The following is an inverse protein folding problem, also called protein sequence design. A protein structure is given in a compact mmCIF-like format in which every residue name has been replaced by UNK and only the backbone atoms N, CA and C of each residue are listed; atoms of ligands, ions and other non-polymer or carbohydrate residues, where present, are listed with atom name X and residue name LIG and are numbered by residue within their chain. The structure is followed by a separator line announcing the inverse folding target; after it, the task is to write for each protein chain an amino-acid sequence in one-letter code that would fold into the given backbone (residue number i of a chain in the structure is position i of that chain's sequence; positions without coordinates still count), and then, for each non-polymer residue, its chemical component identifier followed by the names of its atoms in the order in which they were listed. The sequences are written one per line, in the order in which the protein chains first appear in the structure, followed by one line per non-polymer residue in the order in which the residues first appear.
data_IF_316783283643
#
_entry.id   IF_316783283643
#
_cell.length_a   1.000
_cell.length_b   1.000
_cell.length_c   1.000
_cell.angle_alpha   90.00
_cell.angle_beta   90.00
_cell.angle_gamma   90.00
#
_symmetry.space_group_name_H-M   'P 1'
#
loop_
_entity.id
_entity.type
_entity.pdbx_description
1 polymer ?
#
# COMPACT_ATOMS: atom_id res chain seq x y z
N UNK A 1 26.94 -5.45 -7.03
CA UNK A 1 26.31 -5.64 -5.79
C UNK A 1 24.58 -5.28 -6.08
N UNK A 2 24.31 -4.23 -6.32
CA UNK A 2 23.28 -2.96 -6.05
C UNK A 2 21.97 -3.61 -7.66
N UNK A 3 22.57 -3.87 -8.84
CA UNK A 3 21.75 -4.30 -9.80
C UNK A 3 20.73 -5.50 -9.90
N UNK A 4 21.27 -6.57 -8.86
CA UNK A 4 20.73 -7.51 -8.93
C UNK A 4 19.28 -7.54 -7.87
N UNK A 5 19.30 -6.54 -7.13
CA UNK A 5 18.44 -6.51 -6.13
C UNK A 5 17.17 -5.83 -6.41
N UNK A 6 17.37 -5.02 -7.63
CA UNK A 6 16.46 -4.06 -8.16
C UNK A 6 15.29 -5.25 -9.09
N UNK A 7 16.29 -5.83 -10.11
CA UNK A 7 15.83 -6.98 -10.72
C UNK A 7 14.98 -7.98 -10.57
N UNK A 8 15.21 -8.38 -9.09
CA UNK A 8 14.27 -9.46 -8.19
C UNK A 8 13.57 -8.63 -7.77
N UNK A 9 13.22 -7.69 -7.21
CA UNK A 9 12.35 -6.79 -6.44
C UNK A 9 11.19 -6.86 -7.55
N UNK A 10 11.47 -6.05 -8.79
CA UNK A 10 10.67 -5.82 -9.91
C UNK A 10 10.16 -7.12 -10.15
N UNK A 11 10.14 -8.30 -10.34
CA UNK A 11 9.57 -9.27 -10.39
C UNK A 11 8.77 -10.32 -9.82
N UNK A 12 9.03 -9.64 -8.34
CA UNK A 12 8.15 -10.35 -7.31
C UNK A 12 6.71 -9.16 -6.99
N UNK A 13 7.32 -8.21 -7.25
CA UNK A 13 6.29 -7.17 -7.44
C UNK A 13 4.75 -7.34 -8.23
N UNK A 14 5.46 -7.22 -9.66
CA UNK A 14 5.17 -7.93 -11.02
C UNK A 14 4.13 -9.00 -10.69
N UNK A 15 4.54 -10.08 -10.24
CA UNK A 15 4.33 -11.68 -9.31
C UNK A 15 2.87 -11.11 -9.13
N UNK A 16 3.08 -10.57 -7.51
CA UNK A 16 1.71 -10.30 -7.00
C UNK A 16 0.70 -9.50 -7.46
N UNK A 17 0.91 -8.15 -8.33
CA UNK A 17 0.24 -7.68 -9.28
C UNK A 17 -0.60 -8.43 -10.41
N UNK A 18 0.08 -9.29 -11.26
CA UNK A 18 -0.30 -9.82 -12.06
C UNK A 18 -1.07 -11.06 -11.16
N UNK A 19 -1.00 -11.40 -10.36
CA UNK A 19 -2.07 -12.63 -9.49
C UNK A 19 -3.25 -11.78 -9.22
N UNK A 20 -3.07 -10.88 -8.47
CA UNK A 20 -4.51 -9.86 -7.80
C UNK A 20 -5.03 -9.52 -8.94
N UNK A 21 -4.70 -8.41 -10.18
CA UNK A 21 -5.55 -8.50 -11.39
C UNK A 21 -6.15 -9.33 -12.21
N UNK A 22 -5.81 -11.00 -11.98
CA UNK A 22 -6.20 -11.96 -12.94
C UNK A 22 -7.62 -12.96 -12.11
N UNK A 23 -7.42 -12.32 -10.52
CA UNK A 23 -8.53 -13.16 -9.60
C UNK A 23 -9.78 -12.49 -9.62
N UNK A 24 -9.46 -11.56 -10.33
CA UNK A 24 -11.12 -10.29 -10.80
C UNK A 24 -11.54 -10.52 -12.09
N UNK A 25 -11.54 -11.36 -12.65
CA UNK A 25 -11.89 -11.17 -14.02
C UNK A 25 -13.03 -12.92 -13.80
N UNK A 26 -12.89 -13.04 -13.65
CA UNK A 26 -14.33 -14.47 -13.07
C UNK A 26 -15.55 -14.15 -12.09
N UNK A 27 -15.81 -12.95 -11.65
CA UNK A 27 -16.82 -12.64 -10.77
C UNK A 27 -17.84 -11.76 -11.56
N UNK A 28 -18.93 -12.20 -12.82
CA UNK A 28 -20.07 -11.57 -13.38
C UNK A 28 -20.36 -12.04 -14.54
N UNK A 29 -21.51 -13.04 -13.78
CA UNK A 29 -22.55 -13.64 -14.78
C UNK A 29 -24.05 -14.70 -13.73
N UNK A 30 -24.76 -14.39 -14.10
CA UNK A 30 -25.91 -14.36 -13.42
C UNK A 30 -26.95 -15.70 -13.04
N UNK A 31 -27.17 -15.64 -11.87
CA UNK A 31 -28.64 -16.50 -11.73
C UNK A 31 -29.26 -17.59 -12.46
N UNK A 32 -29.88 -18.55 -11.78
CA UNK A 32 -30.75 -19.58 -12.36
C UNK A 32 -30.98 -20.75 -11.28
N UNK A 33 -32.23 -21.04 -11.01
CA UNK A 33 -32.51 -21.90 -9.79
C UNK A 33 -32.62 -24.15 -10.48
N UNK A 34 -32.17 -24.27 -9.55
CA UNK A 34 -32.77 -25.49 -9.28
C UNK A 34 -32.07 -27.32 -9.70
N UNK A 35 -32.31 -28.19 -8.36
CA UNK A 35 -32.58 -29.17 -7.94
C UNK A 35 -31.85 -30.45 -8.72
N UNK A 36 -31.15 -31.16 -7.50
CA UNK A 36 -30.64 -32.88 -8.33
C UNK A 36 -29.38 -32.74 -7.30
N UNK A 37 -29.56 -34.26 -6.75
CA UNK A 37 -28.38 -34.99 -6.03
C UNK A 37 -27.48 -35.90 -6.84
N UNK A 38 -26.41 -36.26 -5.81
CA UNK A 38 -25.71 -37.11 -5.89
C UNK A 38 -24.26 -36.93 -6.95
N UNK A 39 -23.07 -37.22 -5.83
CA UNK A 39 -22.26 -38.57 -5.88
C UNK A 39 -20.92 -38.05 -7.30
N UNK A 40 -19.86 -37.77 -6.82
CA UNK A 40 -18.67 -38.59 -7.03
C UNK A 40 -16.92 -37.88 -7.51
N UNK A 41 -15.95 -38.43 -6.86
CA UNK A 41 -14.80 -38.52 -7.18
C UNK A 41 -13.99 -37.67 -8.00
N UNK A 42 -12.63 -37.31 -7.08
CA UNK A 42 -11.42 -36.63 -7.78
C UNK A 42 -11.04 -37.10 -9.03
N UNK A 43 -10.45 -35.90 -9.50
CA UNK A 43 -9.45 -36.28 -10.54
C UNK A 43 -8.96 -34.79 -11.21
N UNK A 44 -8.02 -34.75 -10.44
CA UNK A 44 -6.68 -33.28 -11.29
C UNK A 44 -6.51 -33.48 -12.08
N UNK A 45 -6.28 -31.57 -12.81
CA UNK A 45 -5.88 -32.30 -14.15
C UNK A 45 -4.27 -31.42 -14.76
N UNK A 46 -3.93 -32.06 -15.02
CA UNK A 46 -2.33 -31.83 -15.77
C UNK A 46 -2.64 -31.15 -17.10
N UNK A 47 -1.98 -30.11 -17.21
CA UNK A 47 -1.87 -29.33 -18.09
C UNK A 47 -0.55 -29.26 -19.30
N UNK A 48 -0.06 -30.33 -20.24
CA UNK A 48 0.37 -30.73 -20.48
C UNK A 48 0.73 -29.23 -22.04
N UNK A 49 2.00 -29.14 -22.22
CA UNK A 49 2.49 -27.96 -23.26
C UNK A 49 2.57 -28.71 -24.80
N UNK A 50 2.19 -27.73 -25.98
CA UNK A 50 2.21 -27.91 -27.05
C UNK A 50 1.27 -27.28 -28.00
N UNK A 51 1.80 -25.68 -28.60
CA UNK A 51 2.86 -25.95 -29.92
C UNK A 51 1.80 -26.04 -31.02
N UNK A 52 1.33 -24.79 -31.49
CA UNK A 52 1.99 -23.83 -32.99
C UNK A 52 1.10 -24.62 -34.33
N UNK A 53 1.10 -23.93 -35.19
CA UNK A 53 1.25 -23.70 -36.42
C UNK A 53 0.12 -22.42 -37.23
N UNK A 54 0.17 -21.56 -37.83
CA UNK A 54 -0.11 -21.26 -39.01
C UNK A 54 0.56 -19.80 -39.81
N UNK A 55 1.62 -20.28 -40.62
CA UNK A 55 1.94 -19.57 -41.75
C UNK A 55 1.02 -18.55 -42.66
N UNK A 56 1.80 -17.26 -42.44
CA UNK A 56 1.41 -15.94 -44.22
C UNK A 56 2.48 -15.44 -44.13
N UNK A 57 3.35 -16.37 -44.80
CA UNK A 57 4.49 -14.50 -46.22
C UNK A 57 3.89 -13.95 -46.77
N UNK A 58 4.24 -13.10 -47.16
CA UNK A 58 5.26 -12.46 -47.63
C UNK A 58 4.86 -10.81 -48.17
N UNK A 59 5.85 -9.57 -48.25
CA UNK A 59 6.95 -9.32 -48.93
C UNK A 59 7.08 -7.93 -49.08
N UNK A 60 8.93 -8.30 -48.63
CA UNK A 60 10.15 -7.39 -48.55
C UNK A 60 9.92 -6.36 -50.15
N UNK A 61 9.57 -4.63 -50.22
CA UNK A 61 10.47 -4.04 -50.99
C UNK A 61 11.19 -3.11 -50.61
N UNK A 62 13.16 -2.79 -50.44
CA UNK A 62 13.98 -2.19 -50.08
C UNK A 62 14.13 -0.92 -51.14
N UNK A 63 13.94 -0.12 -50.37
CA UNK A 63 14.36 1.40 -51.31
C UNK A 63 15.60 2.26 -50.32
N UNK A 64 16.75 1.87 -50.70
CA UNK A 64 17.88 2.66 -49.89
C UNK A 64 17.56 4.67 -50.23
N UNK A 65 17.51 5.14 -49.51
CA UNK A 65 17.48 6.93 -49.71
C UNK A 65 18.47 7.43 -48.17
N UNK A 66 19.86 7.33 -48.39
CA UNK A 66 20.50 7.80 -47.53
C UNK A 66 20.57 9.61 -47.60
N UNK A 67 20.37 10.15 -46.50
CA UNK A 67 20.73 10.94 -46.05
C UNK A 67 20.85 11.73 -45.11
N UNK A 68 22.89 12.03 -44.40
CA UNK A 68 23.09 12.11 -43.41
C UNK A 68 22.42 13.36 -42.71
N UNK A 69 22.31 12.70 -41.13
CA UNK A 69 22.83 13.92 -39.56
C UNK A 69 21.37 14.67 -39.72
N UNK A 70 20.24 14.21 -39.01
CA UNK A 70 20.34 14.76 -37.72
C UNK A 70 20.50 13.67 -36.72
N UNK A 71 21.15 13.51 -35.98
CA UNK A 71 21.30 13.84 -34.17
C UNK A 71 20.30 14.14 -33.82
N UNK A 72 19.22 14.22 -33.80
CA UNK A 72 18.16 15.13 -33.20
C UNK A 72 18.46 14.71 -32.02
N UNK A 73 19.94 14.99 -30.91
CA UNK A 73 19.22 15.44 -29.26
C UNK A 73 18.01 15.49 -29.19
N UNK A 74 16.94 14.33 -28.89
CA UNK A 74 15.81 14.56 -28.41
C UNK A 74 15.94 15.77 -27.13
N UNK A 75 16.28 16.70 -27.10
CA UNK A 75 16.57 17.97 -26.37
C UNK A 75 14.86 18.10 -25.53
N UNK A 76 15.42 17.88 -24.23
CA UNK A 76 14.41 17.52 -23.15
C UNK A 76 13.21 17.78 -22.83
N UNK A 77 11.81 17.27 -22.73
CA UNK A 77 10.95 16.93 -23.00
C UNK A 77 10.00 18.70 -22.36
N UNK A 78 9.48 19.08 -23.62
CA UNK A 78 8.84 20.04 -23.30
C UNK A 78 7.35 20.30 -23.02
N UNK A 79 7.05 19.64 -21.65
CA UNK A 79 6.68 19.68 -21.14
C UNK A 79 5.98 19.55 -20.28
N UNK A 80 5.65 20.11 -19.07
CA UNK A 80 5.48 20.20 -17.77
C UNK A 80 5.58 18.98 -17.10
N UNK A 81 6.10 19.03 -16.10
CA UNK A 81 6.34 17.87 -15.01
C UNK A 81 5.75 17.52 -14.30
N UNK A 82 4.60 18.10 -13.73
CA UNK A 82 3.60 18.37 -13.06
C UNK A 82 2.19 17.60 -13.53
N UNK A 83 1.96 18.06 -15.20
CA UNK A 83 0.85 17.63 -16.18
C UNK A 83 1.28 16.45 -16.44
N UNK A 84 2.93 16.33 -17.13
CA UNK A 84 2.96 14.94 -17.17
C UNK A 84 2.66 13.91 -15.96
N UNK A 85 3.02 13.69 -15.41
CA UNK A 85 2.94 12.91 -14.16
C UNK A 85 1.33 12.98 -13.44
N UNK A 86 0.47 14.04 -13.86
CA UNK A 86 -1.04 13.73 -13.90
C UNK A 86 -1.14 13.08 -14.46
N UNK A 87 -0.87 13.48 -16.03
CA UNK A 87 -1.61 12.14 -16.60
C UNK A 87 -1.04 11.28 -16.70
N UNK A 88 -0.12 10.62 -16.35
CA UNK A 88 0.65 9.21 -16.26
C UNK A 88 0.02 8.37 -15.03
N UNK A 89 -0.61 8.87 -14.20
CA UNK A 89 -0.84 8.80 -12.52
C UNK A 89 -2.32 8.87 -12.89
N UNK A 90 -3.34 9.80 -12.99
CA UNK A 90 -4.25 9.82 -12.61
C UNK A 90 -5.20 9.88 -14.19
N UNK A 91 -5.09 10.61 -15.19
CA UNK A 91 -5.38 10.02 -16.36
C UNK A 91 -5.98 8.91 -17.05
N UNK A 92 -4.13 8.10 -16.14
CA UNK A 92 -4.33 6.97 -17.05
C UNK A 92 -5.45 5.78 -15.96
N UNK A 93 -6.16 6.10 -15.27
CA UNK A 93 -6.35 5.25 -14.08
C UNK A 93 -5.68 4.55 -12.91
N UNK A 94 -4.41 4.73 -13.26
CA UNK A 94 -3.26 4.31 -12.66
C UNK A 94 -3.28 4.20 -11.15
N UNK A 95 -3.07 5.53 -11.12
CA UNK A 95 -3.28 5.37 -9.16
C UNK A 95 -5.08 5.09 -9.11
N UNK A 96 -5.67 5.56 -9.54
CA UNK A 96 -7.40 4.29 -8.85
C UNK A 96 -7.13 3.09 -8.86
N UNK A 97 -6.45 2.52 -10.25
CA UNK A 97 -6.72 1.15 -9.62
C UNK A 97 -5.47 0.72 -8.77
N UNK A 98 -4.28 1.50 -8.10
CA UNK A 98 -3.61 1.25 -7.48
C UNK A 98 -3.49 1.19 -5.80
N UNK A 99 -4.82 2.52 -5.65
CA UNK A 99 -5.69 2.71 -4.08
C UNK A 99 -6.42 1.31 -4.03
N UNK A 100 -7.21 0.95 -5.20
CA UNK A 100 -8.41 -0.05 -4.77
C UNK A 100 -7.39 -1.50 -4.37
N UNK A 101 -6.29 -1.41 -5.18
CA UNK A 101 -5.54 -2.38 -4.98
C UNK A 101 -4.78 -2.79 -3.69
N UNK A 102 -4.62 -1.73 -2.81
CA UNK A 102 -4.48 -1.42 -1.77
C UNK A 102 -4.78 -1.80 -0.31
N UNK A 103 -6.38 -1.15 -1.18
CA UNK A 103 -7.42 -1.65 -0.35
C UNK A 103 -7.98 -2.68 0.00
N UNK A 104 -7.67 -3.79 -1.18
CA UNK A 104 -7.74 -5.22 -1.13
C UNK A 104 -6.98 -6.37 -0.76
N UNK A 105 -5.91 -5.76 -0.33
CA UNK A 105 -4.66 -6.29 0.19
C UNK A 105 -3.63 -5.48 1.31
N UNK A 106 -4.42 -5.16 2.35
CA UNK A 106 -3.92 -3.90 3.09
C UNK A 106 -2.88 -4.40 3.91
N UNK A 107 -3.54 -5.91 4.51
CA UNK A 107 -3.29 -7.13 5.45
C UNK A 107 -1.71 -6.97 5.01
N UNK A 108 -1.67 -8.08 3.82
CA UNK A 108 -0.51 -8.62 3.18
C UNK A 108 0.44 -7.79 2.96
N UNK A 109 -0.08 -6.32 2.20
CA UNK A 109 1.02 -5.46 2.21
C UNK A 109 1.34 -4.78 2.72
N UNK A 110 0.81 -4.57 4.14
CA UNK A 110 1.47 -4.19 5.15
C UNK A 110 2.40 -4.63 5.74
N UNK A 111 2.13 -5.83 5.78
CA UNK A 111 3.49 -7.05 6.55
C UNK A 111 4.05 -7.41 5.62
N UNK A 112 4.25 -6.85 4.48
CA UNK A 112 5.10 -7.85 3.21
C UNK A 112 6.73 -7.04 3.50
N UNK A 113 7.69 -6.94 3.32
CA UNK A 113 8.41 -6.59 3.38
C UNK A 113 8.95 -5.28 2.06
N UNK A 114 8.28 -5.53 0.81
CA UNK A 114 8.13 -4.31 -0.31
C UNK A 114 7.11 -3.76 0.09
N UNK A 115 5.52 -4.49 0.29
CA UNK A 115 4.20 -4.22 0.03
C UNK A 115 4.17 -2.97 0.88
N UNK A 116 4.70 -2.73 2.28
CA UNK A 116 4.47 -2.11 3.20
C UNK A 116 5.14 -0.33 2.67
N UNK A 117 6.26 -0.17 2.04
CA UNK A 117 6.73 1.06 1.23
C UNK A 117 5.93 1.39 -0.01
N UNK A 118 4.97 1.07 -0.46
CA UNK A 118 3.53 0.90 -1.31
C UNK A 118 2.70 1.54 -0.68
N UNK A 119 2.44 1.09 0.21
CA UNK A 119 1.52 1.20 1.48
C UNK A 119 1.70 2.55 1.86
N UNK A 120 2.66 2.58 2.51
CA UNK A 120 3.25 3.94 2.80
C UNK A 120 2.78 5.37 1.69
N UNK A 121 3.35 5.26 0.39
CA UNK A 121 4.14 6.13 -0.19
C UNK A 121 2.06 6.09 -1.13
N UNK A 122 1.12 5.28 -1.04
CA UNK A 122 -0.27 5.71 -1.73
C UNK A 122 -1.01 5.87 -0.27
N UNK A 123 -0.99 5.78 0.80
CA UNK A 123 -1.52 6.58 2.46
C UNK A 123 -1.13 7.95 2.26
N UNK A 124 -0.17 8.30 2.02
CA UNK A 124 0.86 9.61 2.16
C UNK A 124 0.44 10.31 0.76
N UNK A 125 -0.51 9.82 -0.26
CA UNK A 125 -0.87 10.82 -1.57
C UNK A 125 0.41 10.95 -2.64
N UNK A 126 1.25 10.04 -2.72
CA UNK A 126 2.19 10.41 -3.52
C UNK A 126 2.26 11.75 -4.20
N UNK A 127 3.05 12.14 -3.11
CA UNK A 127 3.79 13.90 -3.08
C UNK A 127 2.86 14.92 -3.46
N UNK A 128 1.53 14.49 -3.14
CA UNK A 128 0.33 15.33 -3.11
C UNK A 128 -0.71 14.74 -4.90
N UNK A 129 -0.28 14.33 -5.62
CA UNK A 129 -0.91 14.07 -6.69
C UNK A 129 -2.43 13.27 -6.66
N UNK A 130 -2.48 12.75 -5.36
CA UNK A 130 -3.60 11.67 -5.65
C UNK A 130 -4.53 12.13 -4.75
N UNK A 131 -4.16 12.82 -3.39
CA UNK A 131 -5.14 13.51 -2.68
C UNK A 131 -5.76 14.70 -3.67
N UNK A 132 -5.76 15.57 -4.85
CA UNK A 132 -6.68 16.38 -5.39
C UNK A 132 -7.83 15.87 -5.82
N UNK A 133 -7.78 14.16 -6.51
CA UNK A 133 -8.72 14.07 -7.20
C UNK A 133 -9.28 12.47 -6.43
N UNK A 134 -8.74 12.02 -5.74
CA UNK A 134 -8.77 10.85 -4.83
C UNK A 134 -8.91 11.06 -3.47
N UNK A 135 -9.73 11.95 -3.09
CA UNK A 135 -9.31 12.32 -1.39
C UNK A 135 -10.33 11.14 -0.72
N UNK A 136 -11.40 10.97 -1.39
CA UNK A 136 -12.51 9.77 -0.62
C UNK A 136 -12.21 8.73 -0.87
N UNK A 137 -11.06 8.05 -2.22
CA UNK A 137 -10.97 6.74 -2.29
C UNK A 137 -9.64 6.72 -1.13
N UNK A 138 -8.52 7.55 -0.89
CA UNK A 138 -7.71 7.41 0.10
C UNK A 138 -8.57 7.46 1.77
N UNK A 139 -9.11 8.25 2.01
CA UNK A 139 -10.12 8.18 3.18
C UNK A 139 -10.56 6.08 3.43
N UNK A 140 -10.90 5.99 2.54
CA UNK A 140 -11.39 4.43 2.29
C UNK A 140 -10.06 3.40 2.61
N UNK A 141 -9.06 4.21 2.15
CA UNK A 141 -7.93 3.07 1.95
C UNK A 141 -7.02 3.62 3.77
N UNK A 142 -7.50 4.40 4.55
CA UNK A 142 -6.97 4.57 5.97
C UNK A 142 -8.34 3.79 6.50
N UNK A 143 -9.55 3.99 6.45
CA UNK A 143 -10.37 2.94 6.80
C UNK A 143 -10.23 1.82 6.57
N UNK A 144 -9.63 1.44 6.06
CA UNK A 144 -9.50 0.04 5.11
C UNK A 144 -7.84 -0.98 6.57
N UNK A 145 -7.02 0.08 6.71
CA UNK A 145 -6.04 -0.28 7.38
C UNK A 145 -6.35 -0.19 8.39
N UNK A 146 -7.05 1.36 9.32
CA UNK A 146 -7.85 1.36 10.82
C UNK A 146 -8.78 0.10 11.17
N UNK A 147 -9.64 -0.40 10.05
CA UNK A 147 -10.33 -1.79 10.26
C UNK A 147 -9.30 -2.61 10.70
N UNK A 148 -8.23 -3.33 9.99
CA UNK A 148 -7.10 -4.37 10.55
C UNK A 148 -6.54 -4.08 12.27
N UNK A 149 -6.59 -2.61 12.26
CA UNK A 149 -6.03 -2.10 13.56
C UNK A 149 -7.02 -2.10 14.61
N UNK A 150 -8.21 -2.17 14.97
CA UNK A 150 -9.39 -2.74 15.13
C UNK A 150 -9.46 -4.24 15.65
N UNK A 151 -8.90 -4.73 15.13
CA UNK A 151 -9.09 -6.27 15.19
C UNK A 151 -8.45 -6.78 16.71
N UNK A 152 -9.16 -7.65 17.26
CA UNK A 152 -8.51 -8.57 18.39
C UNK A 152 -7.33 -8.37 19.02
N UNK A 153 -6.25 -8.29 19.83
CA UNK A 153 -5.39 -8.66 19.76
C UNK A 153 -5.48 -10.66 19.92
N UNK A 154 -4.82 -11.56 19.12
CA UNK A 154 -4.68 -12.69 19.71
C UNK A 154 -3.30 -13.10 20.03
N UNK A 155 -3.68 -13.92 20.88
CA UNK A 155 -2.28 -14.43 21.03
C UNK A 155 -2.25 -15.83 20.50
N UNK A 156 -3.23 -16.28 19.58
CA UNK A 156 -3.59 -17.73 19.32
C UNK A 156 -3.11 -18.22 17.94
N UNK A 157 -2.97 -16.63 17.29
CA UNK A 157 -2.96 -16.63 15.27
C UNK A 157 -0.97 -16.87 15.27
N UNK A 158 -0.88 -17.42 14.28
CA UNK A 158 0.48 -17.45 13.74
C UNK A 158 0.52 -15.96 12.72
N UNK A 159 -0.86 -15.48 12.50
CA UNK A 159 -0.12 -14.76 12.32
C UNK A 159 0.13 -12.98 13.47
N UNK A 160 0.97 -12.32 13.06
CA UNK A 160 0.96 -11.24 13.94
C UNK A 160 -0.03 -9.74 13.79
N UNK A 161 -0.38 -9.21 14.72
CA UNK A 161 -1.43 -8.51 14.71
C UNK A 161 -0.41 -7.46 13.95
N UNK A 162 -1.21 -6.04 12.99
CA UNK A 162 -0.59 -4.88 12.16
C UNK A 162 0.24 -4.43 12.91
N UNK A 163 -0.21 -3.98 14.42
CA UNK A 163 0.55 -2.82 15.07
C UNK A 163 1.77 -3.79 15.87
N UNK A 164 1.76 -5.23 15.88
CA UNK A 164 3.07 -5.91 16.36
C UNK A 164 4.40 -6.36 15.39
N UNK A 165 3.61 -6.90 14.23
CA UNK A 165 4.30 -7.45 13.11
C UNK A 165 5.59 -6.05 12.80
N UNK A 166 6.31 -7.08 12.64
CA UNK A 166 8.06 -6.19 12.42
C UNK A 166 8.05 -5.16 11.29
N UNK A 167 7.05 -5.67 10.08
CA UNK A 167 7.31 -4.59 8.63
C UNK A 167 5.83 -3.60 8.87
N UNK A 168 4.70 -3.87 9.26
CA UNK A 168 3.62 -3.09 9.81
C UNK A 168 3.68 -2.18 10.32
N UNK A 169 4.12 -2.52 11.68
CA UNK A 169 4.15 -1.40 13.10
C UNK A 169 5.38 -0.41 12.93
N UNK A 170 6.52 -0.49 11.64
CA UNK A 170 7.23 0.14 11.26
C UNK A 170 6.52 1.57 10.57
N UNK A 171 5.95 0.85 9.77
CA UNK A 171 5.01 1.70 8.32
C UNK A 171 4.02 2.39 9.09
N UNK A 172 3.37 2.00 10.03
CA UNK A 172 1.86 2.49 11.07
C UNK A 172 2.66 3.95 11.37
N UNK A 173 3.32 2.91 12.11
CA UNK A 173 4.21 4.28 13.06
C UNK A 173 4.47 5.69 11.90
N UNK A 174 5.54 5.56 10.99
CA UNK A 174 5.93 6.25 10.05
C UNK A 174 4.62 7.25 9.07
N UNK A 175 3.77 6.35 9.03
CA UNK A 175 2.08 7.07 8.45
C UNK A 175 1.65 8.05 9.89
N UNK A 176 1.32 7.61 11.13
CA UNK A 176 0.84 8.44 11.95
C UNK A 176 1.86 9.59 12.16
N UNK A 177 3.24 9.42 12.01
CA UNK A 177 3.76 10.73 11.96
C UNK A 177 3.60 11.72 10.71
N UNK A 178 3.46 11.20 9.50
CA UNK A 178 3.62 11.95 8.46
C UNK A 178 2.49 11.99 7.82
N UNK A 179 1.40 11.45 8.22
CA UNK A 179 0.13 11.93 7.30
C UNK A 179 -0.94 11.72 8.63
N UNK A 180 -1.44 12.99 9.06
CA UNK A 180 -2.58 13.83 9.92
C UNK A 180 -3.81 13.32 9.66
N UNK A 181 -4.28 13.10 8.37
CA UNK A 181 -5.77 12.53 8.00
C UNK A 181 -5.73 11.31 8.74
N UNK A 182 -4.64 10.00 8.08
CA UNK A 182 -4.40 8.97 8.49
C UNK A 182 -4.23 8.64 10.10
N UNK A 183 -3.78 9.20 10.50
CA UNK A 183 -3.66 9.35 11.79
C UNK A 183 -4.64 9.02 12.82
N UNK A 184 -5.53 10.56 12.63
CA UNK A 184 -6.99 10.63 12.92
C UNK A 184 -8.01 10.00 13.17
N UNK A 185 -7.80 8.83 11.62
CA UNK A 185 -9.02 7.61 11.43
C UNK A 185 -8.32 6.80 12.34
N UNK A 186 -7.11 6.39 12.04
CA UNK A 186 -6.39 5.14 13.20
C UNK A 186 -7.34 5.36 14.15
N UNK A 187 -6.47 6.63 14.75
CA UNK A 187 -6.88 6.87 16.76
C UNK A 187 -8.76 6.32 16.83
N UNK A 188 -9.95 7.02 15.96
CA UNK A 188 -11.09 6.72 16.33
C UNK A 188 -11.89 5.31 15.91
N UNK A 189 -10.34 4.67 14.85
CA UNK A 189 -11.11 3.72 14.66
C UNK A 189 -10.74 2.11 15.72
N UNK A 190 -9.39 2.28 16.00
CA UNK A 190 -8.71 1.48 16.15
C UNK A 190 -8.55 1.55 17.74
N UNK A 191 -7.41 2.99 18.18
CA UNK A 191 -7.00 2.98 19.30
C UNK A 191 -7.72 4.07 20.59
N UNK A 192 -8.57 4.49 20.41
CA UNK A 192 -9.28 5.31 21.04
C UNK A 192 -10.23 4.39 22.09
N UNK A 193 -9.79 4.55 23.36
CA UNK A 193 -9.91 3.54 24.44
C UNK A 193 -9.78 2.08 24.68
N UNK A 194 -8.48 1.92 23.98
CA UNK A 194 -7.72 0.73 23.56
C UNK A 194 -6.36 0.85 23.64
N UNK A 195 -6.14 1.97 24.09
CA UNK A 195 -4.15 1.92 23.55
C UNK A 195 -3.57 1.45 24.64
N UNK A 196 -3.97 1.17 25.96
CA UNK A 196 -3.46 0.23 26.90
C UNK A 196 -3.22 -0.46 26.81
N UNK A 197 -3.77 -1.71 25.72
CA UNK A 197 -3.69 -2.80 25.29
C UNK A 197 -2.51 -2.86 24.36
N UNK A 198 -2.25 -1.85 23.80
CA UNK A 198 -1.27 -1.48 22.92
C UNK A 198 0.26 -0.65 23.22
N UNK A 199 0.24 -0.72 24.69
CA UNK A 199 1.27 0.50 25.48
C UNK A 199 2.69 -0.07 25.59
N UNK A 200 2.54 -1.15 25.19
CA UNK A 200 3.58 -2.15 25.60
C UNK A 200 4.78 -2.78 24.49
N UNK A 201 5.60 -3.53 24.14
CA UNK A 201 5.77 -4.68 23.41
C UNK A 201 6.80 -3.55 22.05
N UNK A 202 5.97 -3.84 20.62
CA UNK A 202 6.53 -3.31 19.10
C UNK A 202 5.37 -2.16 19.74
N UNK A 203 4.25 -2.50 19.67
CA UNK A 203 2.68 -2.01 19.42
C UNK A 203 3.02 -0.23 20.01
N UNK A 204 3.84 0.16 21.02
CA UNK A 204 4.23 1.06 22.00
C UNK A 204 4.60 2.06 21.26
N UNK A 205 5.39 1.60 20.20
CA UNK A 205 6.28 2.39 19.65
C UNK A 205 5.25 3.41 18.41
N UNK A 206 4.05 2.58 18.06
CA UNK A 206 3.01 3.19 17.15
C UNK A 206 1.96 4.22 18.40
N UNK A 207 1.49 4.12 19.17
CA UNK A 207 0.88 4.19 20.19
C UNK A 207 1.66 5.94 20.55
N UNK A 208 3.45 5.37 20.97
CA UNK A 208 3.31 6.73 21.05
C UNK A 208 4.13 7.75 19.98
N UNK A 209 3.93 7.59 18.96
CA UNK A 209 4.31 8.02 17.66
C UNK A 209 3.09 9.23 17.91
N UNK A 210 1.63 9.56 18.27
CA UNK A 210 1.03 10.31 18.49
C UNK A 210 1.12 11.44 19.38
N UNK A 211 2.01 10.82 20.58
CA UNK A 211 2.43 12.23 21.33
C UNK A 211 3.66 12.89 20.38
N UNK A 212 4.39 12.00 19.67
CA UNK A 212 5.99 12.77 18.67
C UNK A 212 5.37 13.37 17.70
N UNK A 213 4.00 12.91 17.24
CA UNK A 213 3.78 14.01 15.98
C UNK A 213 3.76 15.72 16.00
N UNK A 214 4.33 15.80 14.69
CA UNK A 214 4.67 17.77 14.60
C UNK A 214 3.06 18.31 14.22
N UNK A 215 1.73 17.45 14.14
CA UNK A 215 0.43 18.32 14.03
C UNK A 215 -0.14 17.73 15.23
N UNK A 216 -0.75 19.58 15.59
CA UNK A 216 -0.87 19.72 17.15
C UNK A 216 -2.40 19.18 17.43
N UNK A 217 -3.34 18.58 16.27
CA UNK A 217 -4.24 18.31 16.52
C UNK A 217 -3.98 16.55 16.59
N UNK A 218 -3.35 16.06 15.66
CA UNK A 218 -3.20 14.24 15.72
C UNK A 218 -2.51 14.38 17.47
N UNK A 219 -2.25 15.56 18.42
CA UNK A 219 -1.23 15.20 19.50
C UNK A 219 -2.48 15.24 20.49
N UNK A 220 -3.32 16.31 20.08
CA UNK A 220 -4.66 16.77 21.31
C UNK A 220 -5.66 15.89 21.25
N UNK A 221 -5.49 15.22 20.06
CA UNK A 221 -6.80 13.64 20.13
C UNK A 221 -6.42 13.11 20.82
N UNK A 222 -5.27 12.24 21.20
CA UNK A 222 -4.67 11.21 21.95
C UNK A 222 -4.32 11.72 23.24
N UNK A 223 -3.99 12.86 23.58
CA UNK A 223 -3.32 13.40 24.61
C UNK A 223 -3.66 12.97 26.29
N UNK A 224 -5.29 13.23 26.30
CA UNK A 224 -5.79 13.01 27.47
C UNK A 224 -5.70 11.21 27.32
N UNK A 225 -5.77 10.25 26.74
CA UNK A 225 -5.58 9.09 27.26
C UNK A 225 -4.20 8.58 27.24
N UNK A 226 -3.41 9.16 26.67
CA UNK A 226 -2.12 8.45 26.33
C UNK A 226 -1.47 9.11 27.49
N UNK A 227 -1.48 10.06 28.32
CA UNK A 227 -1.09 10.91 29.22
C UNK A 227 -1.25 10.20 30.85
N UNK A 228 -2.30 9.67 30.46
CA UNK A 228 -3.04 8.46 31.98
C UNK A 228 -2.07 7.49 31.72
N UNK A 229 -1.38 6.84 30.66
CA UNK A 229 -0.74 5.85 30.60
C UNK A 229 0.85 5.95 30.80
N UNK A 230 1.36 6.88 30.50
CA UNK A 230 2.66 8.11 30.31
C UNK A 230 2.69 7.89 32.41
N UNK A 231 1.87 8.71 32.54
CA UNK A 231 1.87 8.94 34.23
C UNK A 231 1.77 7.89 35.16
N UNK A 232 1.24 6.12 34.67
CA UNK A 232 1.19 4.98 34.87
C UNK A 232 2.96 4.47 35.34
N UNK A 233 3.38 4.52 34.17
CA UNK A 233 4.55 4.19 33.55
C UNK A 233 4.43 3.09 32.25
N UNK A 234 2.94 2.92 31.83
CA UNK A 234 2.57 2.01 30.79
C UNK A 234 3.24 2.20 29.92
N UNK A 235 3.19 3.40 29.14
CA UNK A 235 3.84 4.09 28.12
C UNK A 235 5.15 4.89 28.03
N UNK A 236 6.17 4.88 27.39
CA UNK A 236 7.21 5.34 26.81
C UNK A 236 7.38 6.03 26.29
N UNK A 237 7.57 7.21 26.91
CA UNK A 237 7.73 8.41 25.45
C UNK A 237 9.23 8.64 25.42
N UNK A 238 9.76 8.97 23.79
CA UNK A 238 11.03 9.17 23.45
C UNK A 238 11.38 11.23 24.66
N UNK A 239 12.15 10.80 25.32
CA UNK A 239 12.60 12.36 25.41
C UNK A 239 13.28 13.22 24.48
N UNK A 240 12.05 13.94 23.67
CA UNK A 240 11.90 14.73 22.63
C UNK A 240 13.62 15.82 23.37
N UNK A 241 14.41 15.72 22.57
CA UNK A 241 15.71 16.46 22.17
C UNK A 241 15.48 17.95 22.46
N UNK A 242 15.07 18.56 23.27
CA UNK A 242 14.45 19.65 23.22
C UNK A 242 16.21 20.33 22.99
N UNK A 243 16.18 20.90 21.91
CA UNK A 243 17.29 22.03 21.08
C UNK A 243 17.04 23.19 21.85
N UNK A 244 17.73 22.90 23.15
CA UNK A 244 17.75 24.82 23.32
C UNK A 244 18.39 25.80 22.84
N UNK A 245 17.55 26.29 21.98
CA UNK A 245 18.08 27.73 21.47
C UNK A 245 18.41 28.63 22.86
N UNK A 246 19.62 28.74 23.05
CA UNK A 246 20.07 29.53 24.23
C UNK A 246 20.22 30.78 23.13
N UNK A 247 20.02 31.92 24.25
CA UNK A 247 19.88 33.56 23.45
C UNK A 247 20.28 34.03 23.29
#
# INVERSE_FOLDING_TARGET
MQELGAVIIIRELETILKQLVLDKGQASGSVGESSGMQTSTLETPKCDYGTSDDDTAMKNTDKDASSENNLHLVEGGKKDNALRRYELLVESGLAESLIEACIGNACELLQSNFGREVIYEVVTGGTGVLGQKFSDKLDNLHEAIASLGALPRSEESEEEHIFENFHSSRTIRKLVLDCPAFAATLWKAALKGKAEIWAQGHSSKVVSAFLESSDSEVRDLAKTELQGLVDSGALKVAETRHLKKED
#
